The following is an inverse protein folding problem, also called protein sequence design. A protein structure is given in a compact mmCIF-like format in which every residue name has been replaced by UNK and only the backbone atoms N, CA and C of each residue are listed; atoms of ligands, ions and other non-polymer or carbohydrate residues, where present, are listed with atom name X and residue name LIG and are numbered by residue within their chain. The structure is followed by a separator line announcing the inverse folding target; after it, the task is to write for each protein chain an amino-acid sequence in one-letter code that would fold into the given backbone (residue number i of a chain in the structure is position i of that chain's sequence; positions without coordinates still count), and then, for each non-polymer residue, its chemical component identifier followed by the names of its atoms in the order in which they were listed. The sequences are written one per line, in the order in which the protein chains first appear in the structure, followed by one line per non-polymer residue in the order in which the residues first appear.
data_IF_717104693393
#
_entry.id   IF_717104693393
#
_cell.length_a   1.000
_cell.length_b   1.000
_cell.length_c   1.000
_cell.angle_alpha   90.00
_cell.angle_beta   90.00
_cell.angle_gamma   90.00
#
_symmetry.space_group_name_H-M   'P 1'
#
loop_
_entity.id
_entity.type
_entity.pdbx_description
1 polymer ?
#
# COMPACT_ATOMS: atom_id res chain seq x y z
N UNK A 1 60.24 -2.97 -18.82
CA UNK A 1 60.50 -3.28 -17.16
C UNK A 1 59.79 -1.82 -17.04
N UNK A 2 58.52 -1.62 -16.43
CA UNK A 2 57.48 -0.45 -16.31
C UNK A 2 58.10 0.24 -15.45
N UNK A 3 57.70 1.41 -15.03
CA UNK A 3 58.44 2.55 -13.95
C UNK A 3 56.81 2.13 -12.88
N UNK A 4 56.29 1.30 -13.01
CA UNK A 4 54.85 0.92 -12.09
C UNK A 4 55.50 0.11 -11.26
N UNK A 5 56.60 -0.64 -11.28
CA UNK A 5 57.35 -1.96 -10.00
C UNK A 5 57.97 -0.77 -9.07
N UNK A 6 58.82 0.32 -9.76
CA UNK A 6 59.65 0.94 -8.96
C UNK A 6 58.95 1.93 -7.96
N UNK A 7 57.88 2.19 -8.37
CA UNK A 7 56.96 2.99 -7.04
C UNK A 7 56.31 2.22 -6.04
N UNK A 8 56.28 0.99 -6.77
CA UNK A 8 55.74 -0.32 -5.55
C UNK A 8 56.68 -0.63 -4.58
N UNK A 9 58.34 -0.61 -5.06
CA UNK A 9 58.72 -1.42 -3.98
C UNK A 9 59.80 -0.22 -3.12
N UNK A 10 59.66 1.49 -3.40
CA UNK A 10 60.51 1.98 -2.59
C UNK A 10 60.03 2.09 -1.32
N UNK A 11 58.28 2.46 -0.87
CA UNK A 11 58.23 2.58 0.33
C UNK A 11 57.24 1.62 0.96
N UNK A 12 57.53 0.73 1.85
CA UNK A 12 57.36 -0.01 2.79
C UNK A 12 55.74 0.61 3.70
N UNK A 13 55.40 1.48 2.91
CA UNK A 13 54.40 2.39 3.85
C UNK A 13 53.22 2.51 2.79
N UNK A 14 53.30 1.52 1.54
CA UNK A 14 52.01 1.88 0.28
C UNK A 14 51.45 0.92 0.76
N UNK A 15 52.09 -0.63 0.85
CA UNK A 15 51.06 -1.87 0.97
C UNK A 15 50.09 -1.72 1.79
N UNK A 16 50.08 -1.20 3.08
CA UNK A 16 48.66 -1.19 4.09
C UNK A 16 47.86 -0.05 3.81
N UNK A 17 48.30 0.66 2.47
CA UNK A 17 47.40 2.10 2.07
C UNK A 17 46.51 1.02 1.05
N UNK A 18 46.92 0.72 -0.08
CA UNK A 18 46.61 -0.28 -0.97
C UNK A 18 45.54 -1.14 -0.13
N UNK A 19 45.86 -1.95 1.06
CA UNK A 19 45.06 -2.84 1.38
C UNK A 19 43.42 -2.16 1.89
N UNK A 20 43.88 -1.09 2.67
CA UNK A 20 43.08 -0.34 2.90
C UNK A 20 41.66 0.41 1.94
N UNK A 21 42.27 0.90 0.93
CA UNK A 21 41.67 1.60 -0.25
C UNK A 21 40.65 0.43 -0.82
N UNK A 22 41.39 -1.50 -0.94
CA UNK A 22 40.55 -2.08 -1.24
C UNK A 22 39.46 -2.69 -0.83
N UNK A 23 39.74 -2.63 0.56
CA UNK A 23 38.77 -2.62 1.97
C UNK A 23 37.31 -1.66 1.51
N UNK A 24 38.10 -0.31 1.67
CA UNK A 24 37.30 0.52 1.63
C UNK A 24 35.91 0.63 0.44
N UNK A 25 36.73 0.56 -1.04
CA UNK A 25 36.24 0.13 -2.13
C UNK A 25 35.36 -1.48 -2.25
N UNK A 26 35.57 -2.17 -1.42
CA UNK A 26 34.83 -3.04 -1.44
C UNK A 26 33.32 -3.16 -0.32
N UNK A 27 33.91 -2.35 0.52
CA UNK A 27 32.88 -2.16 1.95
C UNK A 27 32.07 -0.68 0.90
N UNK A 28 32.54 0.47 0.54
CA UNK A 28 31.54 0.97 -0.49
C UNK A 28 30.63 0.55 -1.43
N UNK A 29 30.96 -0.41 -2.20
CA UNK A 29 30.45 -1.20 -3.14
C UNK A 29 29.27 -1.90 -2.24
N UNK A 30 29.49 -2.87 -1.38
CA UNK A 30 28.78 -3.36 -0.47
C UNK A 30 27.46 -2.54 -0.36
N UNK A 31 27.97 -1.07 0.31
CA UNK A 31 26.84 -0.80 1.20
C UNK A 31 26.28 0.46 -0.16
N UNK A 32 26.49 0.48 -1.28
CA UNK A 32 25.95 1.22 -2.18
C UNK A 32 24.73 -0.06 -2.88
N UNK A 33 25.32 -0.72 -2.92
CA UNK A 33 23.99 -1.88 -3.54
C UNK A 33 23.08 -2.35 -2.28
N UNK A 34 23.55 -2.34 -1.10
CA UNK A 34 22.59 -2.36 -0.02
C UNK A 34 21.77 -1.61 0.02
N UNK A 35 21.95 -0.53 0.18
CA UNK A 35 21.30 1.01 0.25
C UNK A 35 20.23 1.32 -1.16
N UNK A 36 20.23 0.80 -2.44
CA UNK A 36 19.60 0.64 -3.14
C UNK A 36 18.46 -0.39 -3.18
N UNK A 37 18.95 -1.46 -2.67
CA UNK A 37 18.00 -2.16 -2.68
C UNK A 37 17.02 -2.19 -1.25
N UNK A 38 17.31 -1.50 -0.29
CA UNK A 38 16.95 -1.16 0.37
C UNK A 38 15.50 -0.25 0.89
N UNK A 39 15.97 0.79 -0.42
CA UNK A 39 15.22 2.17 -0.76
C UNK A 39 14.05 1.44 -1.58
N UNK A 40 14.11 0.10 -2.62
CA UNK A 40 13.37 -0.15 -3.59
C UNK A 40 12.60 -1.04 -2.67
N UNK A 41 12.54 -2.20 -1.47
CA UNK A 41 12.20 -3.16 -1.19
C UNK A 41 10.99 -2.24 -0.29
N UNK A 42 11.34 -1.28 0.57
CA UNK A 42 10.21 0.02 1.34
C UNK A 42 9.84 0.31 0.18
N UNK A 43 9.59 0.78 -0.57
CA UNK A 43 8.47 1.21 -1.66
C UNK A 43 7.83 0.40 -2.40
N UNK A 44 8.21 -0.91 -2.61
CA UNK A 44 7.14 -2.17 -2.69
C UNK A 44 6.41 -2.32 -1.66
N UNK A 45 6.85 -2.46 -0.80
CA UNK A 45 6.03 -2.95 0.29
C UNK A 45 4.97 -1.57 0.50
N UNK A 46 5.33 -0.54 0.70
CA UNK A 46 3.92 0.32 0.98
C UNK A 46 3.59 0.47 -0.10
N UNK A 47 3.54 0.15 -1.49
CA UNK A 47 2.31 0.45 -2.43
C UNK A 47 1.98 -0.88 -2.32
N UNK A 48 2.32 -1.62 -2.00
CA UNK A 48 1.45 -3.59 -1.79
C UNK A 48 0.33 -3.11 -0.84
N UNK A 49 0.97 -2.75 0.47
CA UNK A 49 -0.29 -2.37 1.47
C UNK A 49 -0.81 -1.11 1.20
N UNK A 50 -0.72 0.18 0.49
CA UNK A 50 -1.81 1.41 0.07
C UNK A 50 -2.44 0.60 -0.88
N UNK A 51 -2.42 -0.74 -1.67
CA UNK A 51 -3.44 -0.41 -2.82
C UNK A 51 -3.93 -1.70 -1.99
N UNK A 52 -3.82 -2.74 -1.10
CA UNK A 52 -4.58 -3.34 -0.57
C UNK A 52 -5.88 -2.39 0.37
N UNK A 53 -5.31 -1.99 0.66
CA UNK A 53 -6.00 -0.57 1.69
C UNK A 53 -6.90 -0.01 0.96
N UNK A 54 -6.86 0.45 -0.03
CA UNK A 54 -7.34 1.44 -1.15
C UNK A 54 -8.62 0.46 -1.58
N UNK A 55 -8.07 -1.04 -2.33
CA UNK A 55 -9.09 -1.55 -2.89
C UNK A 55 -10.55 -2.34 -1.87
N UNK A 56 -9.78 -2.51 -0.63
CA UNK A 56 -10.59 -2.78 0.50
C UNK A 56 -11.91 -1.62 1.08
N UNK A 57 -11.00 -0.60 0.55
CA UNK A 57 -12.05 0.95 0.84
C UNK A 57 -12.98 0.94 -0.35
N UNK A 58 -12.66 0.78 -1.37
CA UNK A 58 -13.30 0.77 -2.65
C UNK A 58 -14.68 -0.38 -2.64
N UNK A 59 -13.98 -1.49 -2.34
CA UNK A 59 -15.18 -2.64 -1.90
C UNK A 59 -16.29 -2.32 -1.33
N UNK A 60 -15.65 -1.70 0.03
CA UNK A 60 -16.81 -1.19 1.15
C UNK A 60 -17.53 -0.20 0.60
N UNK A 61 -17.00 0.97 -0.15
CA UNK A 61 -17.87 1.89 -0.40
C UNK A 61 -18.80 1.33 -2.00
N UNK A 62 -18.65 0.12 -2.60
CA UNK A 62 -19.62 -0.26 -3.82
C UNK A 62 -20.01 -0.96 -2.91
N UNK A 63 -20.18 -1.51 -1.91
CA UNK A 63 -21.53 -2.17 -1.56
C UNK A 63 -22.29 -1.53 -0.58
N UNK A 64 -21.90 -0.21 -0.13
CA UNK A 64 -22.95 0.33 0.29
C UNK A 64 -23.60 1.26 -0.60
N UNK A 65 -22.67 2.32 -1.87
CA UNK A 65 -24.07 2.08 -2.76
C UNK A 65 -24.64 1.67 -3.19
N UNK A 66 -24.40 0.03 -3.50
CA UNK A 66 -25.30 -1.00 -3.91
C UNK A 66 -26.59 -0.70 -2.96
N UNK A 67 -26.51 -0.12 -1.68
CA UNK A 67 -27.67 -0.47 -0.78
C UNK A 67 -28.73 0.80 -1.20
N UNK A 68 -28.07 1.58 -1.44
CA UNK A 68 -28.82 3.00 -1.70
C UNK A 68 -29.28 2.86 -3.23
N UNK A 69 -28.63 2.39 -4.26
CA UNK A 69 -29.59 2.18 -5.45
C UNK A 69 -30.62 0.82 -4.88
N UNK A 70 -30.82 -0.23 -4.50
CA UNK A 70 -31.97 -0.96 -3.78
C UNK A 70 -32.75 0.12 -3.25
N UNK A 71 -32.51 1.00 -2.42
CA UNK A 71 -33.34 2.07 -1.93
C UNK A 71 -34.20 2.71 -2.78
N UNK A 72 -33.21 3.39 -3.39
CA UNK A 72 -33.62 4.16 -4.65
C UNK A 72 -34.66 3.45 -5.14
N UNK A 73 -34.52 2.79 -6.19
CA UNK A 73 -35.24 1.87 -7.14
C UNK A 73 -36.84 1.52 -6.07
N UNK A 74 -36.52 0.88 -5.00
CA UNK A 74 -37.93 1.24 -4.18
C UNK A 74 -38.27 2.12 -3.87
N UNK A 75 -38.20 3.37 -3.97
CA UNK A 75 -39.28 4.85 -4.02
C UNK A 75 -39.04 5.13 -5.79
N UNK A 76 -38.53 4.68 -7.02
CA UNK A 76 -39.20 4.63 -7.92
C UNK A 76 -39.90 3.27 -8.74
N UNK A 77 -40.49 2.61 -8.00
CA UNK A 77 -41.31 1.43 -8.54
C UNK A 77 -42.27 1.52 -7.69
N UNK A 78 -42.38 1.85 -6.61
CA UNK A 78 -43.56 2.60 -5.79
C UNK A 78 -44.57 3.96 -5.84
N UNK A 79 -45.18 4.28 -5.84
CA UNK A 79 -46.25 5.00 -5.98
C UNK A 79 -45.86 5.96 -4.27
N UNK A 80 -45.94 5.65 -3.22
CA UNK A 80 -46.01 5.84 -2.09
C UNK A 80 -45.14 4.73 -1.22
N UNK A 81 -43.91 4.91 -0.60
CA UNK A 81 -43.08 4.02 0.20
C UNK A 81 -43.59 4.75 1.66
N UNK A 82 -44.14 4.29 2.77
CA UNK A 82 -44.64 4.57 3.77
C UNK A 82 -43.40 4.22 4.72
N UNK A 83 -43.57 4.81 6.10
CA UNK A 83 -42.67 4.44 6.86
C UNK A 83 -42.26 3.11 7.50
N UNK A 84 -43.34 2.33 7.47
CA UNK A 84 -43.18 0.96 7.58
C UNK A 84 -42.48 -0.20 6.34
N UNK A 85 -43.49 0.24 5.63
CA UNK A 85 -42.46 -0.36 4.29
C UNK A 85 -40.89 -0.23 3.80
N UNK A 86 -40.52 1.33 4.79
CA UNK A 86 -39.01 1.58 4.46
C UNK A 86 -38.33 0.54 5.58
N UNK A 87 -39.12 0.47 6.87
CA UNK A 87 -38.64 -0.29 8.03
C UNK A 87 -38.64 -1.65 7.79
N UNK A 88 -39.51 -2.28 7.36
CA UNK A 88 -39.41 -3.86 6.27
C UNK A 88 -38.42 -3.77 5.63
N UNK A 89 -37.89 -2.80 4.57
CA UNK A 89 -36.95 -2.86 3.56
C UNK A 89 -35.64 -2.96 4.63
N UNK A 90 -35.74 -2.10 5.40
CA UNK A 90 -34.06 -1.93 6.22
C UNK A 90 -33.89 -2.92 6.97
N UNK A 91 -34.68 -3.61 7.34
CA UNK A 91 -34.98 -5.04 7.76
C UNK A 91 -34.09 -6.15 7.45
N UNK A 92 -34.99 -6.23 6.22
CA UNK A 92 -34.68 -7.05 5.23
C UNK A 92 -33.02 -6.57 4.76
N UNK A 93 -32.52 -5.99 4.72
CA UNK A 93 -31.37 -5.94 4.11
C UNK A 93 -30.12 -6.44 5.33
N UNK A 94 -30.59 -6.81 6.35
CA UNK A 94 -29.87 -7.68 7.63
C UNK A 94 -28.55 -6.54 7.78
N UNK A 95 -28.49 -5.34 7.84
CA UNK A 95 -27.39 -3.92 7.88
C UNK A 95 -26.65 -5.05 8.71
N UNK A 96 -26.08 -5.43 9.96
CA UNK A 96 -25.39 -6.00 11.13
C UNK A 96 -24.55 -6.81 10.47
N UNK A 97 -25.55 -8.21 9.61
CA UNK A 97 -24.55 -9.38 9.03
C UNK A 97 -23.96 -9.31 8.11
N UNK A 98 -24.84 -8.22 7.15
CA UNK A 98 -24.34 -8.22 5.53
C UNK A 98 -23.86 -7.02 4.83
N UNK A 99 -23.25 -5.68 5.99
CA UNK A 99 -23.10 -4.54 6.19
C UNK A 99 -22.01 -4.06 7.05
N UNK A 100 -21.45 -4.85 7.66
CA UNK A 100 -20.90 -4.17 8.78
C UNK A 100 -20.01 -3.19 8.98
N UNK A 101 -20.32 -2.24 9.85
CA UNK A 101 -20.01 -0.91 10.26
C UNK A 101 -21.36 0.03 9.55
N UNK A 102 -22.15 -0.21 8.59
CA UNK A 102 -23.10 0.93 8.49
C UNK A 102 -23.78 0.81 10.00
N UNK A 103 -24.23 2.19 10.52
CA UNK A 103 -24.78 2.14 11.25
C UNK A 103 -26.67 2.13 11.59
N UNK A 104 -27.12 2.82 9.96
CA UNK A 104 -28.11 2.92 9.84
C UNK A 104 -28.13 3.07 8.31
N UNK A 105 -29.82 3.21 7.72
CA UNK A 105 -29.81 3.97 6.22
C UNK A 105 -31.41 4.80 6.16
N UNK A 106 -31.53 6.14 6.29
CA UNK A 106 -32.44 7.10 6.36
C UNK A 106 -32.85 7.47 5.12
N UNK A 107 -34.01 7.35 4.94
CA UNK A 107 -34.77 8.15 3.60
C UNK A 107 -35.58 9.65 4.32
N UNK A 108 -35.37 10.33 3.53
CA UNK A 108 -35.66 11.56 3.58
C UNK A 108 -36.83 11.82 2.33
N UNK A 109 -37.91 12.21 2.46
CA UNK A 109 -38.72 12.68 1.58
C UNK A 109 -39.20 14.08 0.95
#
# INVERSE_FOLDING_TARGET
MSPLEKLLSQSPRMMPLVVLLCGLLATAGAWYGLRASQQAAAELHFQQLTGEVVEAVEKRMSNHRQILLGGAGLFETSESVSREDWRHYVQRLDLDTNYPGIQGVGCCR
#
